data_IF_995476531439
#
_entry.id   IF_995476531439
#
_cell.length_a   1.000
_cell.length_b   1.000
_cell.length_c   1.000
_cell.angle_alpha   90.00
_cell.angle_beta   90.00
_cell.angle_gamma   90.00
#
_symmetry.space_group_name_H-M   'P 1'
#
loop_
_entity.id
_entity.type
_entity.pdbx_description
1 polymer ?
#
# COMPACT_ATOMS: atom_id res chain seq x y z
N UNK A 1 -16.82 0.48 16.91
CA UNK A 1 -15.35 0.02 16.58
C UNK A 1 -15.22 0.07 15.06
N UNK A 2 -16.08 -0.10 13.91
CA UNK A 2 -15.38 -0.19 12.49
C UNK A 2 -15.22 1.51 12.11
N UNK A 3 -15.72 2.52 12.82
CA UNK A 3 -15.41 3.87 11.96
C UNK A 3 -13.63 4.11 12.70
N UNK A 4 -13.70 3.68 13.82
CA UNK A 4 -12.36 3.76 14.63
C UNK A 4 -11.43 3.02 13.68
N UNK A 5 -11.65 1.95 12.73
CA UNK A 5 -10.48 0.93 12.43
C UNK A 5 -10.15 1.31 11.18
N UNK A 6 -11.36 1.95 9.89
CA UNK A 6 -11.48 3.04 9.32
C UNK A 6 -10.54 3.89 9.48
N UNK A 7 -10.77 4.87 10.27
CA UNK A 7 -10.01 6.25 10.60
C UNK A 7 -8.46 5.85 10.76
N UNK A 8 -8.17 4.65 11.65
CA UNK A 8 -6.79 4.36 11.64
C UNK A 8 -6.10 4.00 10.50
N UNK A 9 -6.60 3.32 9.61
CA UNK A 9 -5.70 2.47 8.75
C UNK A 9 -6.01 3.71 7.63
N UNK A 10 -7.14 4.69 7.08
CA UNK A 10 -7.17 5.81 6.57
C UNK A 10 -6.07 6.85 6.82
N UNK A 11 -5.62 7.17 8.01
CA UNK A 11 -4.51 7.63 8.76
C UNK A 11 -3.20 7.29 8.53
N UNK A 12 -3.13 6.10 8.61
CA UNK A 12 -2.04 5.49 8.88
C UNK A 12 -1.19 5.22 7.06
N UNK A 13 -2.38 4.93 5.96
CA UNK A 13 -2.09 4.76 4.86
C UNK A 13 -1.65 5.98 4.70
N UNK A 14 -2.35 7.28 4.44
CA UNK A 14 -1.40 8.41 3.96
C UNK A 14 -0.64 8.76 4.58
N UNK A 15 -0.35 8.53 5.93
CA UNK A 15 1.31 9.04 6.88
C UNK A 15 2.09 8.00 5.58
N UNK A 16 1.93 6.80 5.86
CA UNK A 16 3.06 5.88 4.70
C UNK A 16 3.62 6.50 3.24
N UNK A 17 1.82 6.76 2.77
CA UNK A 17 1.86 7.37 1.33
C UNK A 17 2.70 8.44 1.29
N UNK A 18 2.92 9.59 2.17
CA UNK A 18 3.01 10.84 2.06
C UNK A 18 4.50 11.18 2.60
N UNK A 19 5.36 9.86 2.88
CA UNK A 19 6.47 9.90 3.47
C UNK A 19 7.71 10.40 2.99
N UNK A 20 7.75 10.39 1.37
CA UNK A 20 8.68 11.18 0.99
C UNK A 20 9.31 9.78 0.13
N UNK A 21 9.54 8.60 0.46
CA UNK A 21 10.17 7.39 0.49
C UNK A 21 9.44 6.66 -1.14
N UNK A 22 9.70 7.50 -2.29
CA UNK A 22 8.73 7.13 -3.19
C UNK A 22 9.72 5.98 -4.27
N UNK A 23 10.88 6.34 -4.17
CA UNK A 23 12.22 6.00 -5.01
C UNK A 23 13.03 4.70 -4.17
N UNK A 24 12.16 3.93 -4.07
CA UNK A 24 13.01 1.84 -3.73
C UNK A 24 14.76 1.86 -4.41
N UNK A 25 15.26 1.74 -3.62
CA UNK A 25 16.66 0.64 -4.00
C UNK A 25 16.37 -0.41 -3.33
N UNK A 26 17.18 -1.50 -4.04
CA UNK A 26 17.08 -3.00 -3.76
C UNK A 26 16.19 -3.96 -2.59
N UNK A 27 17.01 -3.03 -1.45
CA UNK A 27 17.24 -3.25 0.04
C UNK A 27 15.60 -3.01 0.68
N UNK A 28 15.01 -1.59 0.15
CA UNK A 28 13.66 -1.85 0.23
C UNK A 28 12.70 -2.41 -0.51
N UNK A 29 12.69 -2.54 -1.73
CA UNK A 29 11.67 -3.57 -2.18
C UNK A 29 12.07 -5.02 -1.88
N UNK A 30 13.18 -5.60 -1.30
CA UNK A 30 13.09 -6.63 -0.24
C UNK A 30 12.22 -6.34 1.09
N UNK A 31 12.38 -5.29 1.47
CA UNK A 31 12.20 -5.11 3.05
C UNK A 31 10.12 -5.11 2.70
N UNK A 32 9.77 -4.64 1.66
CA UNK A 32 8.37 -3.98 0.97
C UNK A 32 7.71 -5.97 0.99
N UNK A 33 8.62 -6.88 0.23
CA UNK A 33 8.16 -7.86 0.30
C UNK A 33 8.17 -8.82 1.42
N UNK A 34 8.94 -8.38 2.05
CA UNK A 34 9.01 -9.49 3.71
C UNK A 34 8.04 -8.08 4.25
N UNK A 35 7.78 -7.17 4.32
CA UNK A 35 6.46 -6.73 5.33
C UNK A 35 5.11 -7.53 4.32
N UNK A 36 5.12 -7.46 3.23
CA UNK A 36 3.41 -8.42 2.81
C UNK A 36 3.72 -9.60 3.31
N UNK A 37 4.96 -10.75 3.29
CA UNK A 37 4.85 -12.14 3.80
C UNK A 37 4.65 -11.62 5.20
N UNK A 38 4.48 -11.02 5.50
CA UNK A 38 5.11 -10.56 7.66
C UNK A 38 3.63 -10.69 7.80
N UNK A 39 2.99 -9.63 6.96
CA UNK A 39 1.28 -9.34 7.22
C UNK A 39 0.24 -10.83 6.88
N UNK A 40 0.99 -11.64 5.80
CA UNK A 40 0.22 -12.97 5.53
C UNK A 40 0.34 -13.94 6.58
N UNK A 41 1.71 -13.81 7.23
CA UNK A 41 2.03 -14.94 8.11
C UNK A 41 1.13 -14.40 9.19
N UNK A 42 1.70 -13.29 10.13
CA UNK A 42 0.60 -12.37 11.11
C UNK A 42 -0.79 -12.25 10.87
N UNK A 43 -1.64 -12.18 9.96
CA UNK A 43 -3.03 -12.65 9.74
C UNK A 43 -3.32 -14.26 9.83
N UNK A 44 -2.51 -15.18 9.79
CA UNK A 44 -2.73 -16.74 9.76
C UNK A 44 -2.49 -16.91 11.13
N UNK A 45 -1.62 -16.52 12.11
CA UNK A 45 -1.33 -16.58 13.43
C UNK A 45 -2.12 -16.15 14.07
N UNK A 46 -2.93 -15.24 13.84
CA UNK A 46 -4.42 -14.19 14.27
C UNK A 46 -5.29 -15.14 14.26
N UNK A 47 -5.72 -15.40 12.86
CA UNK A 47 -7.14 -16.28 13.24
C UNK A 47 -6.76 -17.79 13.27
N UNK A 48 -5.84 -18.13 13.90
CA UNK A 48 -5.80 -19.77 15.20
C UNK A 48 -5.72 -19.44 15.91
N UNK A 49 -5.01 -18.14 16.68
CA UNK A 49 -5.51 -17.92 17.85
C UNK A 49 -6.77 -17.21 18.35
N UNK A 50 -7.59 -17.05 17.05
CA UNK A 50 -8.63 -16.36 17.83
C UNK A 50 -9.55 -17.60 17.32
N UNK A 51 -9.13 -18.26 16.27
CA UNK A 51 -9.94 -20.10 16.56
C UNK A 51 -9.84 -20.72 17.96
N UNK A 52 -8.45 -21.06 18.33
CA UNK A 52 -8.22 -21.59 19.38
C UNK A 52 -8.93 -21.12 20.69
N UNK A 53 -9.38 -18.94 20.43
CA UNK A 53 -9.75 -18.53 21.79
C UNK A 53 -11.70 -19.17 22.12
N UNK A 54 -12.07 -19.28 20.63
CA UNK A 54 -13.57 -19.55 20.56
C UNK A 54 -13.64 -21.05 21.06
N UNK A 55 -13.22 -21.82 20.52
CA UNK A 55 -13.18 -23.36 20.94
C UNK A 55 -13.03 -23.59 22.39
N UNK A 56 -12.23 -22.90 23.01
CA UNK A 56 -11.74 -22.80 24.19
C UNK A 56 -12.90 -22.27 25.48
N UNK A 57 -12.62 -21.01 25.00
CA UNK A 57 -13.30 -19.89 25.98
C UNK A 57 -14.65 -19.51 25.36
N UNK A 58 -15.13 -19.53 24.34
CA UNK A 58 -16.19 -19.43 23.40
C UNK A 58 -16.63 -17.86 23.81
N UNK A 59 -15.37 -16.84 23.73
CA UNK A 59 -15.78 -15.29 23.73
C UNK A 59 -16.41 -14.84 23.14
N UNK A 60 -16.65 -15.24 21.52
CA UNK A 60 -16.56 -14.18 20.35
C UNK A 60 -17.34 -15.33 19.65
N UNK A 61 -18.22 -14.97 18.60
CA UNK A 61 -18.63 -15.80 17.63
C UNK A 61 -17.33 -16.01 16.46
N UNK A 62 -18.18 -17.20 15.81
CA UNK A 62 -16.60 -17.82 15.13
C UNK A 62 -16.98 -16.73 13.83
N UNK A 63 -17.92 -16.18 13.12
CA UNK A 63 -18.70 -15.01 12.15
C UNK A 63 -17.70 -13.52 12.29
N UNK A 64 -17.89 -13.57 13.90
CA UNK A 64 -17.35 -11.73 14.09
C UNK A 64 -15.41 -11.95 13.99
N UNK A 65 -15.07 -12.66 14.79
CA UNK A 65 -13.66 -13.51 15.07
C UNK A 65 -12.99 -13.61 13.03
N UNK A 66 -13.87 -13.80 12.32
CA UNK A 66 -13.49 -14.59 11.06
C UNK A 66 -13.21 -13.00 10.64
N UNK A 67 -14.68 -12.35 10.88
CA UNK A 67 -14.47 -11.01 10.09
C UNK A 67 -13.30 -10.38 10.54
N UNK A 68 -13.15 -10.00 11.55
CA UNK A 68 -12.11 -8.69 12.49
C UNK A 68 -10.72 -9.63 11.40
N UNK A 69 -10.39 -10.86 11.89
CA UNK A 69 -9.30 -10.82 11.77
C UNK A 69 -8.86 -11.06 9.72
N UNK A 70 -9.99 -11.01 8.82
CA UNK A 70 -9.77 -10.55 7.34
C UNK A 70 -9.92 -9.47 7.49
N UNK A 71 -10.99 -8.90 7.50
CA UNK A 71 -10.44 -6.84 7.44
C UNK A 71 -8.73 -6.52 8.37
N UNK A 72 -8.59 -6.73 9.02
CA UNK A 72 -7.22 -6.24 9.82
C UNK A 72 -6.19 -6.79 9.02
N UNK A 73 -6.21 -8.05 8.58
CA UNK A 73 -4.92 -8.53 7.88
C UNK A 73 -4.95 -7.45 6.32
N UNK A 74 -6.29 -7.61 5.33
CA UNK A 74 -6.49 -7.06 4.35
C UNK A 74 -6.24 -5.28 4.42
N UNK A 75 -6.76 -4.70 5.49
CA UNK A 75 -6.43 -3.62 5.94
C UNK A 75 -4.88 -3.04 5.52
N UNK A 76 -4.05 -3.93 6.71
CA UNK A 76 -2.59 -3.85 6.35
C UNK A 76 -1.90 -4.24 4.96
N UNK A 77 -2.90 -5.04 3.99
CA UNK A 77 -2.41 -5.44 3.23
C UNK A 77 -2.57 -3.88 2.08
N UNK A 78 -3.86 -3.57 2.12
CA UNK A 78 -4.02 -2.56 1.69
C UNK A 78 -3.11 -1.09 1.79
N UNK A 79 -2.56 -1.25 2.72
CA UNK A 79 -1.94 0.11 3.16
C UNK A 79 -0.57 -0.19 2.43
N UNK A 80 0.10 -1.44 2.62
CA UNK A 80 0.88 -1.94 1.55
C UNK A 80 1.25 -1.66 0.34
N UNK A 81 0.12 -2.40 -0.26
CA UNK A 81 -0.74 -2.21 -1.63
C UNK A 81 -0.41 -0.81 -2.07
N UNK A 82 -0.94 0.62 -1.91
CA UNK A 82 -1.19 1.78 -1.88
C UNK A 82 0.49 2.42 -1.78
N UNK A 83 1.32 1.97 -0.95
CA UNK A 83 2.56 2.76 -1.38
C UNK A 83 3.26 1.65 -2.21
N UNK A 84 2.90 0.50 -2.70
CA UNK A 84 3.46 0.13 -3.85
C UNK A 84 3.04 0.72 -4.94
N UNK A 85 2.21 0.87 -4.99
CA UNK A 85 1.18 1.54 -6.24
C UNK A 85 2.40 3.14 -6.55
N UNK A 86 2.53 3.75 -5.90
CA UNK A 86 3.48 4.53 -6.01
C UNK A 86 4.54 4.81 -6.52
N UNK A 87 5.24 3.72 -5.74
CA UNK A 87 6.50 3.57 -5.86
C UNK A 87 7.03 2.46 -7.03
N UNK A 88 6.06 1.98 -7.58
CA UNK A 88 6.13 1.43 -8.93
C UNK A 88 6.46 1.83 -9.83
N UNK A 89 4.64 3.25 -9.58
CA UNK A 89 4.91 4.13 -10.38
C UNK A 89 5.91 5.11 -11.19
N UNK A 90 7.02 5.25 -10.30
CA UNK A 90 8.30 5.86 -9.80
C UNK A 90 9.09 4.79 -10.42
N UNK A 91 9.16 3.90 -9.94
CA UNK A 91 10.43 2.75 -10.65
C UNK A 91 9.95 2.66 -12.23
N UNK A 92 8.73 2.43 -12.87
CA UNK A 92 8.38 2.46 -14.04
C UNK A 92 8.55 3.32 -14.92
N UNK A 93 8.65 4.85 -14.41
CA UNK A 93 9.22 6.03 -14.96
C UNK A 93 10.57 6.08 -14.83
N UNK A 94 11.06 5.88 -14.26
CA UNK A 94 12.68 5.87 -14.09
C UNK A 94 13.51 4.91 -14.97
N UNK A 95 12.56 3.91 -15.25
CA UNK A 95 13.32 2.41 -16.70
C UNK A 95 12.99 3.26 -17.80
N UNK A 96 11.52 3.92 -17.63
CA UNK A 96 11.60 4.46 -18.75
C UNK A 96 12.48 5.66 -19.45
N UNK A 97 12.63 6.83 -18.34
CA UNK A 97 13.84 7.63 -18.73
C UNK A 97 15.42 6.84 -18.76
N UNK A 98 15.79 6.09 -18.00
CA UNK A 98 16.71 5.04 -17.95
C UNK A 98 16.83 4.01 -19.65
N UNK A 99 15.42 3.81 -19.98
CA UNK A 99 15.84 3.59 -21.95
C UNK A 99 16.30 4.61 -22.59
N UNK A 100 15.46 5.72 -22.66
CA UNK A 100 15.70 7.09 -23.44
C UNK A 100 16.98 7.12 -23.49
N UNK A 101 17.56 7.40 -22.63
CA UNK A 101 19.06 7.46 -22.24
C UNK A 101 20.37 7.07 -22.89
N UNK A 102 19.55 5.38 -23.04
CA UNK A 102 20.36 4.37 -23.77
C UNK A 102 20.13 4.57 -24.75
N UNK A 103 19.15 4.19 -25.53
CA UNK A 103 18.57 3.71 -26.67
C UNK A 103 18.03 4.95 -27.39
N UNK A 104 17.79 6.13 -26.88
CA UNK A 104 16.93 7.33 -27.69
C UNK A 104 17.64 8.59 -27.17
N UNK A 105 18.93 8.99 -27.15
CA UNK A 105 19.25 10.34 -26.86
C UNK A 105 18.94 11.37 -27.70
N UNK A 106 18.84 11.21 -28.63
CA UNK A 106 18.61 12.69 -29.40
C UNK A 106 16.92 12.95 -29.01
N UNK A 107 16.13 12.31 -28.88
CA UNK A 107 14.82 12.51 -27.43
C UNK A 107 15.30 12.41 -26.58
N UNK A 108 15.70 12.30 -25.60
CA UNK A 108 15.75 12.14 -24.20
C UNK A 108 16.19 13.09 -23.78
N UNK A 109 16.95 14.46 -24.18
CA UNK A 109 16.60 15.55 -23.91
C UNK A 109 15.71 16.74 -23.28
N UNK A 110 14.44 16.26 -24.71
CA UNK A 110 13.37 16.89 -24.39
C UNK A 110 12.39 16.21 -23.52
N UNK A 111 12.56 15.04 -23.69
CA UNK A 111 12.13 14.48 -22.34
C UNK A 111 11.98 14.45 -21.18
N UNK A 112 13.48 14.63 -21.01
CA UNK A 112 14.22 15.14 -19.58
C UNK A 112 13.55 16.78 -19.47
N UNK A 113 14.00 17.53 -19.91
CA UNK A 113 13.42 19.04 -19.98
C UNK A 113 12.04 18.38 -19.41
N UNK A 114 11.09 18.25 -20.01
CA UNK A 114 9.23 17.86 -19.80
C UNK A 114 9.05 17.23 -18.39
N UNK A 115 9.94 16.10 -17.95
CA UNK A 115 9.99 15.66 -17.29
C UNK A 115 10.29 15.96 -15.75
N UNK A 116 11.02 17.24 -15.53
CA UNK A 116 11.94 17.73 -14.91
C UNK A 116 10.92 18.85 -14.00
N UNK A 117 9.76 19.21 -15.53
CA UNK A 117 9.21 20.11 -15.03
C UNK A 117 7.08 19.89 -14.16
N UNK A 118 7.29 18.31 -14.81
CA UNK A 118 6.32 17.90 -14.72
C UNK A 118 6.08 16.19 -13.69
N UNK A 119 7.21 16.00 -13.39
CA UNK A 119 7.60 15.03 -12.53
C UNK A 119 7.24 15.23 -10.82
N UNK A 120 7.11 16.17 -10.49
CA UNK A 120 6.35 16.57 -8.88
C UNK A 120 5.32 16.92 -8.92
N UNK A 121 4.69 17.60 -9.85
CA UNK A 121 3.39 17.87 -9.75
C UNK A 121 2.59 16.57 -10.08
N UNK A 122 2.63 15.97 -11.20
CA UNK A 122 1.86 14.46 -11.71
C UNK A 122 2.45 13.51 -10.84
N UNK A 123 3.68 13.37 -9.46
CA UNK A 123 3.37 12.37 -8.47
C UNK A 123 2.58 12.54 -7.33
N UNK A 124 2.27 14.10 -7.27
CA UNK A 124 1.44 14.73 -6.23
C UNK A 124 0.02 14.33 -6.43
N UNK A 125 -0.34 14.30 -8.31
CA UNK A 125 -1.77 14.37 -8.63
C UNK A 125 -1.59 12.46 -8.40
N UNK A 126 -0.72 11.63 -8.44
CA UNK A 126 -0.95 10.00 -8.50
C UNK A 126 -1.46 9.70 -6.98
N UNK A 127 -0.52 10.48 -5.83
CA UNK A 127 -0.63 10.36 -4.75
C UNK A 127 -2.03 10.57 -3.82
N UNK A 128 -2.64 11.97 -4.88
CA UNK A 128 -3.97 12.22 -4.66
C UNK A 128 -5.05 11.28 -4.85
N UNK A 129 -5.10 10.83 -6.09
CA UNK A 129 -5.71 9.69 -6.53
C UNK A 129 -5.73 8.09 -5.75
N UNK A 130 -4.40 7.88 -5.25
CA UNK A 130 -4.01 6.95 -4.50
C UNK A 130 -4.89 6.90 -3.27
N UNK A 131 -4.92 7.90 -2.56
CA UNK A 131 -5.33 8.55 -1.46
C UNK A 131 -6.52 8.44 -1.23
N UNK A 132 -7.56 9.06 -2.45
CA UNK A 132 -8.85 8.80 -2.92
C UNK A 132 -9.22 7.43 -2.81
N UNK A 133 -8.79 6.43 -3.39
CA UNK A 133 -8.88 5.18 -3.78
C UNK A 133 -8.48 4.54 -2.28
N UNK A 134 -7.65 4.70 -1.34
CA UNK A 134 -7.42 4.78 -0.40
C UNK A 134 -8.98 4.40 0.83
N UNK A 135 -10.01 5.80 0.38
CA UNK A 135 -11.06 6.11 1.45
C UNK A 135 -11.80 4.73 0.72
N UNK A 136 -12.03 4.80 -0.49
CA UNK A 136 -13.01 3.95 -1.17
C UNK A 136 -12.71 2.14 -0.73
N UNK A 137 -11.35 1.63 -0.22
CA UNK A 137 -11.26 0.25 -0.35
C UNK A 137 -11.05 0.61 1.64
N UNK A 138 -10.73 1.38 2.38
CA UNK A 138 -11.30 1.27 3.48
C UNK A 138 -12.78 1.07 4.04
N UNK A 139 -12.94 2.31 3.14
CA UNK A 139 -15.18 1.66 2.98
C UNK A 139 -15.21 0.46 3.08
N UNK A 140 -14.99 0.20 2.18
CA UNK A 140 -14.92 -1.47 1.47
C UNK A 140 -15.04 -2.59 2.61
N UNK A 141 -13.78 -2.33 3.42
CA UNK A 141 -13.55 -3.52 4.37
C UNK A 141 -14.00 -3.00 5.36
N UNK A 142 -14.25 -1.67 6.49
CA UNK A 142 -14.83 -1.78 7.57
C UNK A 142 -16.39 -0.68 7.63
N UNK A 143 -16.70 -0.13 6.68
CA UNK A 143 -17.92 0.18 6.62
C UNK A 143 -19.16 -0.08 5.32
N UNK A 144 -19.05 -1.17 4.52
CA UNK A 144 -19.95 -1.86 4.22
C UNK A 144 -20.18 -3.06 4.32
#
# INVERSE_FOLDING_TARGET
MNYIFFIIFLMLTLVYLWNGQDFFNKKEWIMLILKVVGVLIFTALLGRLMHDLIVSWKIVPMASARHFTTALGLSLLTVLGMKFMVVMLCAIFKKIMVFHKKYNYENYNQLSSVSRSFSFPLLVLAKCVISCGSVLMFYGIWLA
#
